data_IF_822554273949
#
_entry.id   IF_822554273949
#
_cell.length_a   1.000
_cell.length_b   1.000
_cell.length_c   1.000
_cell.angle_alpha   90.00
_cell.angle_beta   90.00
_cell.angle_gamma   90.00
#
_symmetry.space_group_name_H-M   'P 1'
#
loop_
_entity.id
_entity.type
_entity.pdbx_description
1 polymer ?
#
# COMPACT_ATOMS: atom_id res chain seq x y z
N UNK A 1 1.95 -15.80 20.14
CA UNK A 1 2.22 -14.07 19.82
C UNK A 1 1.73 -13.80 18.55
N UNK A 2 0.99 -12.94 18.30
CA UNK A 2 0.70 -12.55 16.72
C UNK A 2 2.13 -11.76 16.37
N UNK A 3 1.55 -12.19 14.69
CA UNK A 3 3.26 -11.68 14.08
C UNK A 3 3.96 -10.50 13.86
N UNK A 4 4.41 -9.77 15.14
CA UNK A 4 4.68 -8.31 15.26
C UNK A 4 5.22 -7.85 13.95
N UNK A 5 5.69 -8.87 12.63
CA UNK A 5 6.22 -8.10 11.92
C UNK A 5 5.10 -7.24 11.26
N UNK A 6 3.97 -8.04 10.42
CA UNK A 6 2.46 -7.82 10.57
C UNK A 6 1.92 -6.94 11.03
N UNK A 7 1.85 -6.43 12.54
CA UNK A 7 1.18 -5.65 13.04
C UNK A 7 2.11 -4.19 12.99
N UNK A 8 3.53 -4.16 12.78
CA UNK A 8 4.14 -3.27 12.86
C UNK A 8 4.03 -2.55 11.65
N UNK A 9 4.00 -3.39 10.54
CA UNK A 9 3.68 -2.88 8.89
C UNK A 9 2.24 -2.63 8.52
N UNK A 10 1.04 -3.59 9.60
CA UNK A 10 -0.36 -2.64 9.70
C UNK A 10 -0.22 -0.93 9.71
N UNK A 11 0.47 -1.08 10.94
CA UNK A 11 0.44 0.38 11.40
C UNK A 11 1.28 1.12 11.05
N UNK A 12 2.25 0.97 10.31
CA UNK A 12 3.12 1.38 9.21
C UNK A 12 2.53 2.10 8.06
N UNK A 13 1.64 1.15 7.19
CA UNK A 13 0.61 1.65 6.42
C UNK A 13 -0.62 2.61 6.83
N UNK A 14 -1.05 2.53 7.68
CA UNK A 14 -2.25 3.34 8.14
C UNK A 14 -1.92 4.83 8.58
N UNK A 15 -0.44 4.71 9.52
CA UNK A 15 0.26 6.25 9.66
C UNK A 15 0.69 6.84 8.13
N UNK A 16 0.83 6.34 7.37
CA UNK A 16 1.60 6.67 5.93
C UNK A 16 0.29 7.34 5.42
N UNK A 17 -0.99 6.82 5.48
CA UNK A 17 -2.25 6.17 4.57
C UNK A 17 -2.78 7.84 5.47
N UNK A 18 -2.92 8.23 6.32
CA UNK A 18 -3.15 9.14 7.24
C UNK A 18 -2.53 10.81 7.12
N UNK A 19 -1.10 10.53 7.14
CA UNK A 19 -0.41 11.81 6.60
C UNK A 19 -0.42 11.85 5.20
N UNK A 20 -0.89 11.28 4.28
CA UNK A 20 -0.76 11.41 2.81
C UNK A 20 -2.33 12.49 2.74
N UNK A 21 -3.15 11.85 3.15
CA UNK A 21 -4.58 12.59 3.58
C UNK A 21 -4.35 13.72 4.04
N UNK A 22 -3.91 13.81 5.40
CA UNK A 22 -3.93 15.10 6.32
C UNK A 22 -2.82 16.39 5.54
N UNK A 23 -1.38 15.45 4.70
CA UNK A 23 -1.40 16.55 3.54
C UNK A 23 -1.93 17.42 2.44
N UNK A 24 -2.90 16.58 2.04
CA UNK A 24 -4.00 16.84 0.79
C UNK A 24 -5.06 18.12 1.91
N UNK A 25 -5.53 17.14 3.05
CA UNK A 25 -7.08 18.06 3.03
C UNK A 25 -6.85 19.34 3.88
N UNK A 26 -5.60 19.76 4.30
CA UNK A 26 -5.10 20.56 4.94
C UNK A 26 -5.58 21.87 4.43
N UNK A 27 -5.47 21.94 2.86
CA UNK A 27 -5.90 23.14 1.98
C UNK A 27 -6.05 22.23 0.84
N UNK A 28 -6.84 21.84 0.41
CA UNK A 28 -7.22 21.44 -0.81
C UNK A 28 -7.11 22.43 -2.11
N UNK A 29 -7.74 23.61 -2.04
CA UNK A 29 -7.43 24.41 -3.36
C UNK A 29 -5.66 25.10 -2.99
N UNK A 30 -4.91 24.91 -2.41
CA UNK A 30 -3.76 25.67 -2.36
C UNK A 30 -2.29 23.99 -2.95
N UNK A 31 -3.22 23.12 -2.51
CA UNK A 31 -2.24 21.97 -2.78
C UNK A 31 -1.87 21.79 -4.49
N UNK A 32 -2.09 21.94 -5.17
CA UNK A 32 -1.28 22.16 -6.30
C UNK A 32 -0.19 23.00 -6.81
N UNK A 33 0.01 24.10 -5.55
CA UNK A 33 0.78 25.05 -5.76
C UNK A 33 1.97 24.95 -5.00
N UNK A 34 1.22 24.32 -3.81
CA UNK A 34 1.83 23.80 -2.63
C UNK A 34 3.17 22.10 -2.99
N UNK A 35 4.67 22.85 -3.43
CA UNK A 35 5.10 21.45 -3.70
C UNK A 35 5.38 20.84 -2.28
N UNK A 36 6.01 21.39 -1.25
CA UNK A 36 6.62 20.77 0.12
C UNK A 36 5.40 19.39 0.72
N UNK A 37 4.08 19.94 0.37
CA UNK A 37 2.90 19.36 0.86
C UNK A 37 2.76 17.97 -0.34
N UNK A 38 2.69 18.53 -1.95
CA UNK A 38 2.75 17.19 -2.76
C UNK A 38 4.14 16.51 -2.53
N UNK A 39 4.57 16.53 -2.19
CA UNK A 39 6.22 15.80 -1.78
C UNK A 39 6.25 15.16 -0.41
N UNK A 40 5.41 15.76 0.50
CA UNK A 40 5.40 14.96 1.58
C UNK A 40 3.93 13.80 1.52
N UNK A 41 3.06 13.84 0.64
CA UNK A 41 1.88 13.01 0.30
C UNK A 41 2.62 12.03 -0.64
N UNK A 42 3.24 12.72 -1.48
CA UNK A 42 4.01 11.12 -2.56
C UNK A 42 4.72 10.61 -1.63
N UNK A 43 5.53 11.33 -0.58
CA UNK A 43 6.81 10.25 0.32
C UNK A 43 5.71 9.23 1.04
N UNK A 44 4.56 9.89 1.43
CA UNK A 44 4.09 9.05 2.54
C UNK A 44 3.42 7.29 1.37
N UNK A 45 2.36 7.80 0.29
CA UNK A 45 2.30 7.03 -0.29
C UNK A 45 3.02 6.12 -0.74
N UNK A 46 4.48 6.82 -1.30
CA UNK A 46 5.23 5.17 -0.96
C UNK A 46 6.21 4.40 -0.20
N UNK A 47 5.76 5.09 1.18
CA UNK A 47 6.61 4.17 2.17
C UNK A 47 5.03 3.25 2.63
N UNK A 48 3.82 3.73 2.03
CA UNK A 48 2.87 2.54 2.34
C UNK A 48 2.89 1.25 1.52
N UNK A 49 2.95 2.39 -0.09
CA UNK A 49 3.06 0.57 -0.92
C UNK A 49 4.52 0.13 -0.49
N UNK A 50 5.33 0.12 0.42
CA UNK A 50 6.35 -0.80 0.18
C UNK A 50 6.30 -1.43 1.60
N UNK A 51 5.79 -0.36 2.75
CA UNK A 51 5.32 -1.09 3.90
C UNK A 51 3.96 -2.42 3.58
N UNK A 52 3.32 -2.77 2.33
CA UNK A 52 2.74 -3.49 1.85
C UNK A 52 3.16 -4.28 1.14
N UNK A 53 4.18 -3.93 0.80
CA UNK A 53 4.79 -5.23 -0.28
C UNK A 53 5.92 -6.05 1.12
N UNK A 54 6.53 -5.22 1.99
CA UNK A 54 7.30 -6.51 2.88
C UNK A 54 6.15 -7.00 3.46
N UNK A 55 5.23 -6.46 4.22
CA UNK A 55 4.17 -7.40 4.72
C UNK A 55 3.81 -8.78 3.81
N UNK A 56 3.48 -8.65 2.52
CA UNK A 56 3.39 -9.52 1.51
C UNK A 56 4.70 -10.37 1.14
N UNK A 57 5.37 -10.13 1.05
CA UNK A 57 7.09 -10.73 1.31
C UNK A 57 7.10 -11.41 2.18
N UNK A 58 7.00 -11.05 3.10
CA UNK A 58 7.31 -11.82 4.98
C UNK A 58 6.31 -12.92 4.86
N UNK A 59 5.03 -12.79 4.21
CA UNK A 59 3.64 -13.69 4.25
C UNK A 59 4.51 -14.95 3.47
N UNK A 60 4.85 -14.09 2.10
CA UNK A 60 5.37 -15.37 0.77
C UNK A 60 6.44 -16.04 1.10
N UNK A 61 7.18 -15.61 2.27
CA UNK A 61 8.51 -16.55 2.67
C UNK A 61 8.33 -17.15 3.63
N UNK A 62 7.19 -17.28 4.99
CA UNK A 62 6.97 -17.72 5.83
C UNK A 62 5.96 -19.05 5.69
N UNK A 63 4.71 -18.53 4.37
CA UNK A 63 3.96 -19.74 3.89
C UNK A 63 4.23 -20.44 2.66
N UNK A 64 5.87 -20.05 2.27
CA UNK A 64 6.48 -20.75 1.28
C UNK A 64 5.28 -20.70 -0.36
N UNK A 65 5.08 -19.57 -0.68
CA UNK A 65 4.15 -19.46 -1.46
C UNK A 65 4.66 -19.64 -3.16
N UNK A 66 6.06 -19.35 -3.34
CA UNK A 66 6.55 -18.93 -4.15
C UNK A 66 7.65 -17.70 -4.14
N UNK A 67 8.27 -17.65 -5.23
CA UNK A 67 8.96 -16.23 -5.76
C UNK A 67 9.23 -15.46 -6.52
N UNK A 68 7.99 -14.26 -5.73
CA UNK A 68 8.15 -13.02 -6.73
C UNK A 68 8.90 -12.47 -7.50
N UNK A 69 8.74 -12.04 -9.05
CA UNK A 69 9.88 -11.99 -9.75
C UNK A 69 10.05 -9.97 -9.70
N UNK A 70 8.64 -9.92 -9.38
CA UNK A 70 8.65 -8.23 -9.26
C UNK A 70 7.67 -7.91 -7.71
N UNK A 71 7.35 -6.74 -8.27
CA UNK A 71 6.60 -6.01 -6.62
C UNK A 71 5.06 -6.27 -7.00
N UNK A 72 4.79 -6.47 -8.26
CA UNK A 72 3.06 -6.62 -8.59
C UNK A 72 3.02 -8.44 -8.03
N UNK A 73 4.45 -9.44 -8.53
CA UNK A 73 4.16 -10.76 -7.87
C UNK A 73 3.36 -11.09 -6.70
N UNK A 74 4.00 -9.79 -6.00
CA UNK A 74 3.61 -10.48 -4.48
C UNK A 74 2.54 -10.01 -4.26
N UNK A 75 1.73 -9.47 -5.22
CA UNK A 75 -0.04 -9.35 -4.43
C UNK A 75 -0.59 -10.28 -5.70
N UNK A 76 0.23 -10.96 -6.93
CA UNK A 76 -0.45 -12.04 -7.15
C UNK A 76 -0.14 -13.14 -6.62
N UNK A 77 0.83 -13.58 -5.95
CA UNK A 77 1.19 -15.14 -5.06
C UNK A 77 0.05 -15.06 -3.77
N UNK A 78 0.04 -13.94 -3.04
CA UNK A 78 -1.27 -13.70 -2.24
C UNK A 78 -2.65 -13.96 -2.52
N UNK A 79 -2.83 -13.81 -3.97
CA UNK A 79 -3.90 -13.64 -4.33
C UNK A 79 -4.49 -14.99 -4.35
N UNK A 80 -3.38 -15.72 -5.18
CA UNK A 80 -3.43 -17.05 -5.66
C UNK A 80 -3.47 -18.26 -4.53
N UNK A 81 -2.80 -17.68 -3.43
CA UNK A 81 -2.88 -18.41 -1.97
C UNK A 81 -4.04 -17.98 -1.20
N UNK A 82 -5.11 -17.14 -1.85
CA UNK A 82 -6.13 -16.87 -0.90
C UNK A 82 -6.13 -15.83 -0.25
N UNK A 83 -4.97 -15.16 0.23
CA UNK A 83 -4.89 -14.38 1.14
C UNK A 83 -5.33 -12.55 0.95
N UNK A 84 -6.15 -12.97 0.12
CA UNK A 84 -6.42 -11.21 -0.59
C UNK A 84 -7.46 -11.62 -2.01
N UNK A 85 -8.56 -10.73 -1.86
CA UNK A 85 -9.30 -10.94 -3.13
C UNK A 85 -8.62 -10.81 -4.39
N UNK A 86 -8.74 -11.53 -5.45
CA UNK A 86 -8.19 -11.01 -6.83
C UNK A 86 -8.14 -9.66 -7.25
N UNK A 87 -9.30 -8.81 -7.40
CA UNK A 87 -9.98 -7.32 -7.50
C UNK A 87 -9.04 -6.30 -6.28
N UNK A 88 -8.48 -6.56 -5.23
CA UNK A 88 -7.69 -6.18 -4.13
C UNK A 88 -6.06 -6.07 -4.80
N UNK A 89 -6.04 -7.56 -4.86
CA UNK A 89 -4.59 -7.20 -5.89
C UNK A 89 -4.40 -6.24 -7.03
N UNK A 90 -5.30 -6.74 -7.92
CA UNK A 90 -4.92 -5.69 -9.22
C UNK A 90 -4.81 -4.25 -8.90
N UNK A 91 -5.73 -4.09 -7.91
CA UNK A 91 -5.91 -2.60 -7.74
C UNK A 91 -4.20 -2.29 -7.04
N UNK A 92 -3.84 -2.93 -5.95
CA UNK A 92 -2.17 -2.91 -5.32
C UNK A 92 -1.41 -2.93 -6.51
N UNK A 93 -1.35 -3.61 -7.70
CA UNK A 93 -0.49 -4.01 -8.95
C UNK A 93 -0.31 -2.85 -9.52
N UNK A 94 -1.60 -1.65 -9.34
CA UNK A 94 -1.55 -0.24 -10.20
C UNK A 94 -0.93 0.58 -9.64
N UNK A 95 -0.99 0.31 -8.27
CA UNK A 95 -0.68 1.77 -7.40
C UNK A 95 0.91 1.09 -7.52
N UNK A 96 1.67 0.01 -7.21
CA UNK A 96 3.12 -0.27 -7.38
C UNK A 96 3.48 0.48 -9.00
N UNK A 97 2.44 0.32 -9.76
CA UNK A 97 2.96 1.40 -11.12
C UNK A 97 2.90 2.97 -10.88
N UNK A 98 2.02 3.50 -9.88
CA UNK A 98 1.82 4.86 -9.39
C UNK A 98 3.24 5.25 -8.50
N UNK A 99 3.51 4.51 -7.86
CA UNK A 99 5.19 4.56 -7.32
C UNK A 99 6.23 4.39 -8.68
N UNK A 100 6.45 3.99 -9.38
CA UNK A 100 7.60 3.82 -10.55
C UNK A 100 7.04 5.57 -11.11
N UNK A 101 5.93 5.40 -11.46
CA UNK A 101 5.81 6.95 -12.45
C UNK A 101 5.97 8.37 -11.75
N UNK A 102 5.58 7.97 -10.00
CA UNK A 102 6.12 9.10 -8.40
C UNK A 102 7.34 9.44 -9.09
N UNK A 103 8.57 8.70 -8.73
CA UNK A 103 9.57 8.35 -8.51
C UNK A 103 10.29 9.25 -10.14
N UNK A 104 9.72 9.48 -11.25
CA UNK A 104 10.22 9.83 -12.42
C UNK A 104 9.52 11.16 -12.57
N UNK A 105 10.65 11.96 -13.30
CA UNK A 105 10.22 13.22 -12.92
C UNK A 105 9.26 14.20 -13.67
N UNK A 106 8.34 13.82 -14.24
CA UNK A 106 6.70 14.19 -14.64
C UNK A 106 5.55 15.39 -13.44
N UNK A 107 6.56 16.64 -13.07
CA UNK A 107 5.56 16.76 -12.14
C UNK A 107 4.46 17.43 -12.67
N UNK A 108 3.80 17.72 -14.17
CA UNK A 108 2.75 17.95 -14.70
C UNK A 108 1.79 16.99 -14.81
N UNK A 109 2.37 15.87 -15.20
CA UNK A 109 1.33 14.45 -14.99
C UNK A 109 1.01 13.98 -13.87
N UNK A 110 1.95 14.51 -12.85
CA UNK A 110 1.90 13.90 -11.43
C UNK A 110 0.66 14.01 -10.30
N UNK A 111 0.59 15.40 -10.56
CA UNK A 111 -0.47 16.43 -9.55
C UNK A 111 -2.01 15.27 -9.83
N UNK A 112 -2.71 15.46 -10.60
CA UNK A 112 -4.41 14.42 -10.90
C UNK A 112 -4.07 13.21 -10.25
N UNK A 113 -2.87 12.39 -10.54
CA UNK A 113 -2.54 11.32 -10.45
C UNK A 113 -2.61 10.84 -9.06
N UNK A 114 -1.93 12.05 -8.32
CA UNK A 114 -1.80 11.75 -6.56
C UNK A 114 -3.25 12.35 -6.03
N UNK A 115 -3.75 12.88 -6.25
CA UNK A 115 -4.86 13.33 -5.66
C UNK A 115 -5.86 12.54 -5.83
N UNK A 116 -5.62 12.14 -7.00
CA UNK A 116 -6.77 10.68 -7.42
C UNK A 116 -6.40 9.11 -6.35
N UNK A 117 -4.91 8.85 -6.38
CA UNK A 117 -5.16 8.13 -5.69
C UNK A 117 -4.64 8.94 -3.41
N UNK A 118 -4.84 9.48 -3.77
CA UNK A 118 -5.02 10.26 -2.04
C UNK A 118 -6.91 9.93 -1.94
N UNK A 119 -7.53 10.09 -2.49
CA UNK A 119 -8.78 10.91 -2.48
C UNK A 119 -9.44 9.13 -2.61
N UNK A 120 -9.51 8.20 -3.86
CA UNK A 120 -10.06 6.73 -4.03
C UNK A 120 -9.05 6.06 -3.88
N UNK A 121 -7.72 6.23 -3.84
CA UNK A 121 -7.05 4.33 -3.74
C UNK A 121 -6.13 3.79 -2.73
N UNK A 122 -6.26 5.02 -1.63
CA UNK A 122 -5.15 4.65 -0.40
C UNK A 122 -6.42 3.66 0.60
N UNK A 123 -7.60 3.35 0.75
CA UNK A 123 -8.30 2.42 1.39
C UNK A 123 -7.54 0.97 1.16
N UNK A 124 -7.15 0.67 -0.32
CA UNK A 124 -6.74 -0.06 -0.57
C UNK A 124 -5.41 -0.96 0.34
N UNK A 125 -4.29 -0.46 0.45
CA UNK A 125 -3.51 -0.44 1.38
C UNK A 125 -4.55 -0.66 3.20
N UNK A 126 -5.44 -0.08 3.23
CA UNK A 126 -5.66 -0.42 4.60
C UNK A 126 -6.72 -2.24 4.69
N UNK A 127 -7.46 -2.22 3.45
CA UNK A 127 -8.31 -3.00 3.38
C UNK A 127 -7.15 -4.05 3.09
N UNK A 128 -5.94 -4.02 2.45
CA UNK A 128 -4.84 -5.28 2.15
C UNK A 128 -4.64 -5.71 3.75
N UNK A 129 -4.09 -4.50 4.33
CA UNK A 129 -3.40 -4.40 5.75
C UNK A 129 -4.54 -5.56 6.77
N UNK A 130 -5.48 -5.19 6.79
CA UNK A 130 -6.96 -5.83 7.81
C UNK A 130 -7.19 -7.31 7.29
N UNK A 131 -7.21 -7.29 6.30
CA UNK A 131 -7.64 -8.76 4.91
C UNK A 131 -5.98 -9.78 5.85
N UNK A 132 -5.20 -9.31 5.55
CA UNK A 132 -4.09 -10.26 6.10
C UNK A 132 -4.02 -10.56 7.54
N UNK A 133 -4.65 -9.64 8.71
CA UNK A 133 -3.96 -9.71 9.90
C UNK A 133 -5.61 -10.40 10.41
N UNK A 134 -6.72 -10.39 9.57
CA UNK A 134 -7.80 -11.12 10.23
C UNK A 134 -7.42 -12.49 9.57
N UNK A 135 -7.18 -12.76 8.53
CA UNK A 135 -6.88 -14.49 7.91
C UNK A 135 -5.58 -14.82 8.81
N UNK A 136 -4.54 -14.35 9.63
CA UNK A 136 -3.63 -14.36 9.95
C UNK A 136 -4.00 -15.32 11.30
N UNK A 137 -4.91 -13.90 12.04
CA UNK A 137 -5.02 -14.77 13.22
C UNK A 137 -5.98 -15.41 13.38
N UNK A 138 -6.96 -15.84 12.23
CA UNK A 138 -7.64 -16.53 11.79
C UNK A 138 -7.26 -18.47 11.31
N UNK A 139 -6.26 -18.19 11.47
CA UNK A 139 -5.13 -19.52 10.53
C UNK A 139 -4.19 -19.99 11.91
N UNK A 140 -4.40 -19.14 12.38
CA UNK A 140 -3.48 -19.39 14.01
C UNK A 140 -4.35 -20.12 15.26
N UNK A 141 -5.44 -19.90 15.17
CA UNK A 141 -6.68 -20.51 15.76
C UNK A 141 -7.22 -22.14 15.63
N UNK A 142 -7.16 -22.22 14.21
CA UNK A 142 -6.86 -23.71 13.68
C UNK A 142 -6.24 -24.68 13.77
N UNK A 143 -4.90 -23.70 14.15
CA UNK A 143 -3.44 -24.73 15.29
C UNK A 143 -3.63 -24.99 16.19
#
# INVERSE_FOLDING_TARGET
MADDVLINKAAAIERCVARAREEYQRDPSTFATDFTRQDAAILNIQRACEAALDMGQHLIRRDRLGVPQSARDVFALLAGAGWIEPTLADSLKRMVGFRNIAVHDYQSLQLPITVNVITLHLDEFLRYSEALLKRDAATRKAR
#
